data_IF_607490041618
#
_entry.id   IF_607490041618
#
_cell.length_a   1.000
_cell.length_b   1.000
_cell.length_c   1.000
_cell.angle_alpha   90.00
_cell.angle_beta   90.00
_cell.angle_gamma   90.00
#
_symmetry.space_group_name_H-M   'P 1'
#
loop_
_entity.id
_entity.type
_entity.pdbx_description
1 polymer ?
#
# COMPACT_ATOMS: atom_id res chain seq x y z
N UNK A 1 16.73 16.91 24.11
CA UNK A 1 17.62 16.46 22.68
C UNK A 1 16.48 16.89 21.84
N UNK A 2 17.54 17.02 20.61
CA UNK A 2 16.82 17.38 19.36
C UNK A 2 17.20 16.57 18.14
N UNK A 3 16.70 15.56 17.49
CA UNK A 3 17.00 15.25 16.06
C UNK A 3 16.69 15.43 15.08
N UNK A 4 17.44 15.65 13.75
CA UNK A 4 17.32 15.98 12.70
C UNK A 4 17.35 14.65 11.87
N UNK A 5 16.72 14.20 11.02
CA UNK A 5 17.18 13.21 9.65
C UNK A 5 16.35 13.28 8.13
N UNK A 6 16.79 12.66 7.68
CA UNK A 6 15.92 13.11 6.30
C UNK A 6 15.59 11.24 5.24
N UNK A 7 15.02 11.14 4.77
CA UNK A 7 14.51 10.12 4.55
C UNK A 7 13.87 9.96 3.00
N UNK A 8 13.46 8.97 2.13
CA UNK A 8 12.44 8.96 1.13
C UNK A 8 11.48 9.18 1.86
N UNK A 9 10.09 9.61 1.24
CA UNK A 9 9.22 9.81 1.20
C UNK A 9 8.09 8.33 1.77
N UNK A 10 7.50 8.66 2.50
CA UNK A 10 6.82 7.15 2.87
C UNK A 10 5.32 7.58 2.67
N UNK A 11 4.71 6.72 2.02
CA UNK A 11 3.11 6.29 1.72
C UNK A 11 2.68 5.83 2.67
N UNK A 12 2.00 6.17 3.72
CA UNK A 12 0.66 5.34 3.98
C UNK A 12 -0.55 5.16 3.68
N UNK A 13 -0.58 3.75 3.05
CA UNK A 13 -1.11 3.16 2.36
C UNK A 13 -1.81 1.82 3.25
N UNK A 14 -3.54 1.33 3.53
CA UNK A 14 -4.13 0.95 3.59
C UNK A 14 -5.03 0.27 3.32
N UNK A 15 -5.18 -1.17 3.53
CA UNK A 15 -5.88 -2.36 2.71
C UNK A 15 -7.27 -2.68 3.56
N UNK A 16 -8.43 -2.55 2.87
CA UNK A 16 -9.32 -2.76 3.92
C UNK A 16 -9.98 -4.46 3.59
N UNK A 17 -10.30 -5.20 4.84
CA UNK A 17 -10.47 -6.33 4.73
C UNK A 17 -12.33 -6.69 4.99
N UNK A 18 -12.87 -7.71 4.04
CA UNK A 18 -14.59 -7.60 4.88
C UNK A 18 -14.35 -9.28 5.67
N UNK A 19 -14.33 -8.54 7.15
CA UNK A 19 -14.25 -9.45 8.33
C UNK A 19 -13.63 -8.63 9.29
N UNK A 20 -14.32 -8.35 10.27
CA UNK A 20 -13.92 -8.00 12.04
C UNK A 20 -13.13 -8.96 12.39
N UNK A 21 -12.84 -9.94 11.89
CA UNK A 21 -11.17 -10.76 12.42
C UNK A 21 -9.95 -10.06 12.49
N UNK A 22 -9.74 -9.19 13.73
CA UNK A 22 -8.11 -9.03 13.40
C UNK A 22 -7.08 -9.65 13.19
N UNK A 23 -7.27 -11.39 13.60
CA UNK A 23 -6.32 -12.27 13.68
C UNK A 23 -5.76 -12.50 12.19
N UNK A 24 -6.52 -12.63 11.14
CA UNK A 24 -7.06 -12.85 9.73
C UNK A 24 -5.78 -11.16 9.29
N UNK A 25 -6.50 -10.16 9.63
CA UNK A 25 -5.21 -8.95 9.18
C UNK A 25 -4.13 -9.17 10.03
N UNK A 26 -3.95 -9.17 11.19
CA UNK A 26 -2.52 -10.07 11.75
C UNK A 26 -1.38 -10.89 10.84
N UNK A 27 -2.11 -11.64 11.04
CA UNK A 27 -2.05 -12.59 10.03
C UNK A 27 -1.20 -12.49 8.38
N UNK A 28 -2.24 -11.36 7.94
CA UNK A 28 -1.82 -10.86 6.63
C UNK A 28 -0.56 -9.89 6.44
N UNK A 29 -0.64 -9.05 7.71
CA UNK A 29 0.36 -8.36 7.52
C UNK A 29 1.72 -8.94 8.09
N UNK A 30 1.94 -10.13 8.87
CA UNK A 30 3.15 -10.52 8.81
C UNK A 30 3.75 -10.68 7.88
N UNK A 31 2.27 -11.93 6.75
CA UNK A 31 3.03 -12.08 5.19
C UNK A 31 3.45 -10.93 4.64
N UNK A 32 2.95 -10.01 4.72
CA UNK A 32 3.04 -8.63 3.69
C UNK A 32 4.50 -7.68 4.21
N UNK A 33 4.93 -7.26 5.43
CA UNK A 33 5.68 -7.20 5.78
C UNK A 33 6.80 -7.40 6.02
N UNK A 34 8.38 -6.68 5.70
CA UNK A 34 9.65 -7.22 5.79
C UNK A 34 10.15 -7.63 6.54
N UNK A 35 10.17 -6.80 8.21
CA UNK A 35 10.54 -7.87 8.71
C UNK A 35 10.56 -9.51 8.97
N UNK A 36 9.13 -9.88 8.44
CA UNK A 36 9.02 -11.04 8.51
C UNK A 36 9.30 -11.99 7.49
N UNK A 37 10.17 -11.46 6.17
CA UNK A 37 9.84 -11.95 5.13
C UNK A 37 9.40 -11.49 3.98
N UNK A 38 8.42 -10.57 4.20
CA UNK A 38 6.86 -10.06 3.14
C UNK A 38 8.29 -9.09 2.22
N UNK A 39 7.26 -7.97 1.59
CA UNK A 39 7.89 -7.56 0.82
C UNK A 39 9.14 -6.22 1.55
N UNK A 40 10.05 -6.26 1.01
CA UNK A 40 11.30 -4.79 1.17
C UNK A 40 10.66 -3.93 1.11
N UNK A 41 11.02 -2.94 2.18
CA UNK A 41 10.18 -1.27 2.27
C UNK A 41 9.06 -1.20 2.62
N UNK A 42 8.58 -2.35 2.80
CA UNK A 42 6.76 -2.61 3.66
C UNK A 42 6.80 -2.61 4.93
N UNK A 43 5.99 -1.77 6.00
CA UNK A 43 6.28 -2.01 7.37
C UNK A 43 4.35 -2.29 7.16
N UNK A 44 3.55 -3.43 8.20
CA UNK A 44 2.75 -3.58 7.93
C UNK A 44 2.02 -3.91 9.63
N UNK A 45 0.62 -3.77 10.20
CA UNK A 45 0.39 -4.15 11.26
C UNK A 45 -1.30 -4.45 10.54
N UNK A 46 -1.75 -5.16 11.68
CA UNK A 46 -3.19 -5.49 11.83
C UNK A 46 -3.78 -4.22 12.49
N UNK A 47 -4.89 -3.63 11.85
CA UNK A 47 -5.95 -2.78 12.74
C UNK A 47 -7.35 -2.94 12.85
N UNK A 48 -7.55 -2.88 13.78
CA UNK A 48 -9.84 -3.20 13.38
C UNK A 48 -10.29 -1.70 13.74
N UNK A 49 -11.13 -1.49 12.59
CA UNK A 49 -12.04 -0.08 12.67
C UNK A 49 -13.42 -0.61 13.00
N UNK A 50 -13.49 -0.36 14.68
CA UNK A 50 -14.43 -0.67 15.34
C UNK A 50 -15.90 0.02 14.78
N UNK A 51 -15.83 1.10 14.39
CA UNK A 51 -16.73 2.01 13.86
C UNK A 51 -17.46 1.42 12.37
N UNK A 52 -16.58 0.66 11.74
CA UNK A 52 -16.92 0.28 10.78
C UNK A 52 -17.29 -1.31 10.15
N UNK A 53 -17.08 -1.85 11.65
CA UNK A 53 -17.62 -3.62 11.75
C UNK A 53 -16.48 -4.38 10.62
N UNK A 54 -15.38 -3.46 10.54
CA UNK A 54 -14.08 -4.27 9.55
C UNK A 54 -12.40 -4.08 9.75
N UNK A 55 -11.63 -4.73 9.69
CA UNK A 55 -10.13 -4.86 9.86
C UNK A 55 -9.73 -4.57 8.38
N UNK A 56 -8.33 -4.22 8.93
CA UNK A 56 -7.48 -3.13 7.87
C UNK A 56 -6.32 -3.53 8.00
N UNK A 57 -5.39 -4.03 6.87
CA UNK A 57 -4.34 -4.42 6.67
C UNK A 57 -2.82 -2.67 6.83
N UNK A 58 -2.91 -1.74 7.48
CA UNK A 58 -2.57 -0.85 7.46
C UNK A 58 -0.76 -0.92 6.96
N UNK A 59 -0.22 -0.44 5.95
CA UNK A 59 1.09 -0.08 5.50
C UNK A 59 1.70 1.04 5.40
N UNK A 60 2.93 1.14 5.90
CA UNK A 60 3.70 2.02 5.58
C UNK A 60 4.77 1.44 4.34
N UNK A 61 4.77 1.80 3.30
CA UNK A 61 5.53 1.74 2.40
C UNK A 61 6.96 2.70 2.26
N UNK A 62 7.90 2.39 2.67
CA UNK A 62 8.96 3.66 3.25
C UNK A 62 10.12 3.57 2.00
N UNK A 63 9.91 2.97 1.17
CA UNK A 63 10.58 3.50 -0.68
C UNK A 63 9.57 2.76 -1.45
N UNK A 64 8.44 4.26 -2.24
CA UNK A 64 7.44 3.42 -2.92
C UNK A 64 8.05 3.02 -4.68
N UNK A 65 9.44 3.75 -4.62
CA UNK A 65 10.14 3.36 -5.95
C UNK A 65 11.21 2.39 -6.14
N UNK A 66 10.91 1.58 -4.73
CA UNK A 66 10.98 -0.21 -5.08
C UNK A 66 10.29 -0.85 -4.67
N UNK A 67 9.39 -0.81 -4.11
CA UNK A 67 8.65 -1.51 -3.69
C UNK A 67 7.15 -0.57 -4.21
N UNK A 68 6.13 -0.73 -5.28
CA UNK A 68 5.03 -0.12 -5.62
C UNK A 68 3.77 -0.66 -4.55
N UNK A 69 2.91 0.27 -4.86
CA UNK A 69 1.62 0.12 -4.00
C UNK A 69 0.95 -1.53 -4.73
N UNK A 70 1.07 -1.10 -5.99
CA UNK A 70 0.06 -2.33 -6.42
C UNK A 70 0.38 -3.50 -5.60
N UNK A 71 2.04 -3.87 -6.17
CA UNK A 71 2.33 -5.28 -5.31
C UNK A 71 2.34 -4.92 -4.15
N UNK A 72 1.89 -4.49 -3.10
CA UNK A 72 1.65 -4.20 -1.93
C UNK A 72 0.04 -5.06 -1.82
N UNK A 73 -0.88 -4.35 -2.53
CA UNK A 73 -1.82 -4.57 -2.48
C UNK A 73 -2.91 -5.88 -3.01
N UNK A 74 -1.57 -6.01 -4.27
CA UNK A 74 -1.96 -7.82 -4.95
C UNK A 74 -1.55 -9.29 -3.92
N UNK A 75 -0.30 -8.48 -2.82
CA UNK A 75 -0.50 -9.35 -1.82
C UNK A 75 -1.14 -9.48 -0.83
N UNK A 76 -1.99 -8.54 -0.58
CA UNK A 76 -2.60 -8.51 0.80
C UNK A 76 -3.78 -9.11 0.13
N UNK A 77 -4.24 -9.07 -0.99
CA UNK A 77 -5.63 -9.62 -1.92
C UNK A 77 -5.23 -11.26 -1.95
N UNK A 78 -3.91 -11.14 -2.36
CA UNK A 78 -3.70 -12.87 -2.75
C UNK A 78 -3.75 -13.66 -0.81
N UNK A 79 -3.37 -12.75 -0.35
CA UNK A 79 -3.25 -13.42 1.34
C UNK A 79 -4.65 -13.54 1.59
N UNK A 80 -5.77 -12.73 1.68
CA UNK A 80 -6.67 -12.32 2.20
C UNK A 80 -7.60 -13.54 1.43
N UNK A 81 -7.41 -14.00 -0.01
CA UNK A 81 -8.30 -14.76 -0.67
C UNK A 81 -8.15 -15.96 0.19
N UNK A 82 -7.07 -16.64 0.47
CA UNK A 82 -6.60 -17.67 1.72
C UNK A 82 -7.49 -18.13 2.59
N UNK A 83 -7.71 -17.13 3.28
CA UNK A 83 -8.79 -16.76 4.58
C UNK A 83 -10.39 -16.98 3.88
N UNK A 84 -10.62 -16.70 2.44
CA UNK A 84 -11.90 -16.88 1.86
C UNK A 84 -12.50 -14.90 2.42
N UNK A 85 -11.68 -14.62 2.40
CA UNK A 85 -11.99 -12.86 2.89
C UNK A 85 -11.69 -11.98 1.79
N UNK A 86 -12.71 -11.13 1.45
CA UNK A 86 -12.63 -10.27 0.09
C UNK A 86 -11.74 -9.04 0.53
N UNK A 87 -11.25 -8.25 0.03
CA UNK A 87 -10.69 -7.10 -0.24
C UNK A 87 -11.67 -6.17 -0.82
N UNK A 88 -12.00 -4.51 -0.02
CA UNK A 88 -13.39 -4.02 0.46
C UNK A 88 -12.98 -2.58 -0.67
N UNK A 89 -11.52 -2.23 -0.50
CA UNK A 89 -11.12 -0.93 -0.56
C UNK A 89 -9.55 -1.28 -0.20
N UNK A 90 -9.03 0.15 -0.65
CA UNK A 90 -8.17 0.71 0.12
C UNK A 90 -7.77 1.92 0.41
N UNK A 91 -7.17 2.88 0.75
CA UNK A 91 -6.84 4.03 1.50
C UNK A 91 -5.49 4.33 1.57
N UNK A 92 -5.27 5.93 0.93
CA UNK A 92 -4.03 6.57 1.16
C UNK A 92 -4.35 7.61 2.64
N UNK A 93 -3.59 7.66 3.50
CA UNK A 93 -3.72 8.43 4.17
C UNK A 93 -2.62 9.88 4.45
N UNK A 94 -3.18 10.30 3.97
CA UNK A 94 -2.42 12.10 4.40
C UNK A 94 -1.98 12.15 2.57
N UNK A 95 -0.84 12.67 2.07
CA UNK A 95 -0.23 12.65 0.85
C UNK A 95 0.39 11.48 0.09
N UNK A 96 0.39 11.71 -0.75
CA UNK A 96 0.76 10.57 -1.60
C UNK A 96 2.10 10.98 -2.81
N UNK A 97 3.04 10.74 -3.43
CA UNK A 97 3.55 11.10 -4.36
C UNK A 97 2.84 10.56 -5.90
N UNK A 98 3.00 11.69 -6.62
CA UNK A 98 2.19 11.45 -7.99
C UNK A 98 2.60 10.10 -8.69
N UNK A 99 3.56 10.06 -8.92
CA UNK A 99 4.32 8.86 -9.36
C UNK A 99 3.89 7.07 -8.30
N UNK A 100 3.70 7.63 -8.09
CA UNK A 100 3.37 5.98 -6.68
C UNK A 100 1.84 5.96 -7.58
N UNK A 101 1.17 6.39 -7.56
CA UNK A 101 -0.12 6.20 -7.86
C UNK A 101 -0.21 5.84 -9.57
N UNK A 102 0.53 6.60 -10.72
CA UNK A 102 0.66 6.72 -11.67
C UNK A 102 1.60 5.19 -11.99
N UNK A 103 2.60 4.78 -11.42
CA UNK A 103 2.55 3.22 -11.71
C UNK A 103 1.90 1.96 -11.24
N UNK A 104 1.15 2.32 -9.94
CA UNK A 104 -0.29 1.40 -9.87
C UNK A 104 -1.45 1.59 -11.11
N UNK A 105 -1.29 2.50 -11.81
CA UNK A 105 -2.35 2.90 -13.11
C UNK A 105 -1.63 2.20 -14.24
N UNK A 106 -0.52 2.82 -14.53
CA UNK A 106 0.37 2.02 -15.58
C UNK A 106 -0.33 0.22 -15.47
N UNK A 107 0.44 -0.42 -14.57
CA UNK A 107 0.55 -1.44 -14.23
C UNK A 107 -1.28 -2.31 -14.05
N UNK A 108 -1.85 -1.88 -13.77
CA UNK A 108 -2.86 -2.61 -14.08
C UNK A 108 -3.94 -2.68 -15.49
N UNK A 109 -3.78 -1.23 -16.04
CA UNK A 109 -4.07 -1.06 -17.60
C UNK A 109 -3.27 -1.86 -18.36
N UNK A 110 -1.89 -1.58 -18.05
CA UNK A 110 -1.51 -2.51 -18.67
C UNK A 110 -0.73 -1.75 -20.19
N UNK A 111 -0.74 -0.35 -19.68
CA UNK A 111 -0.14 0.88 -20.59
C UNK A 111 1.09 0.19 -21.10
N UNK A 112 1.34 0.11 -22.56
CA UNK A 112 3.23 -0.01 -23.09
C UNK A 112 3.52 1.26 -23.12
N UNK A 113 5.27 1.15 -23.22
CA UNK A 113 5.85 2.29 -23.63
C UNK A 113 5.26 3.79 -22.97
N UNK A 114 4.65 3.71 -21.32
CA UNK A 114 3.98 4.97 -20.69
C UNK A 114 5.50 5.66 -20.29
N UNK A 115 5.65 6.60 -20.05
CA UNK A 115 6.74 7.59 -19.05
C UNK A 115 5.58 8.88 -18.67
N UNK A 116 6.54 9.50 -17.74
CA UNK A 116 5.82 10.42 -16.89
C UNK A 116 5.40 11.79 -18.01
N UNK A 117 6.36 11.95 -18.39
CA UNK A 117 6.53 13.34 -19.68
C UNK A 117 5.17 12.82 -20.53
N UNK A 118 4.59 11.96 -20.31
CA UNK A 118 3.06 11.83 -20.97
C UNK A 118 2.22 12.28 -20.07
N UNK A 119 1.86 12.47 -18.94
CA UNK A 119 1.17 13.20 -17.59
C UNK A 119 1.05 14.29 -18.05
N UNK A 120 -0.16 15.36 -18.53
CA UNK A 120 -0.17 16.25 -18.57
C UNK A 120 -0.03 17.66 -17.57
N UNK A 121 -0.11 17.63 -16.18
CA UNK A 121 0.03 18.25 -15.42
C UNK A 121 1.82 18.21 -14.59
N UNK A 122 2.38 17.40 -15.24
CA UNK A 122 3.58 16.69 -14.87
C UNK A 122 4.52 18.07 -15.18
N UNK A 123 3.65 18.41 -17.47
CA UNK A 123 4.58 18.98 -17.98
C UNK A 123 4.12 20.38 -18.07
N UNK A 124 3.07 20.90 -17.03
CA UNK A 124 2.68 22.11 -16.54
C UNK A 124 3.24 22.77 -15.76
N UNK A 125 4.00 21.87 -14.68
CA UNK A 125 4.26 22.25 -13.53
C UNK A 125 6.32 22.60 -13.67
N UNK A 126 6.77 22.21 -15.07
CA UNK A 126 7.77 22.79 -15.65
C UNK A 126 8.13 24.34 -15.59
#
# INVERSE_FOLDING_TARGET
>A
ITAIGARMPLVAFNVNLKTDDIKIADAISKSVRHISGGLRYCKAIGIELKERGIVQVSMNMTDYTKTSLYRSFELVRTEAKRYGVNVIGSEVVGLVPMEALIDTAVYYMGIEKFTTEQVLEARIWE
#
